data_IF_445507100282
#
_entry.id   IF_445507100282
#
_cell.length_a   1.000
_cell.length_b   1.000
_cell.length_c   1.000
_cell.angle_alpha   90.00
_cell.angle_beta   90.00
_cell.angle_gamma   90.00
#
_symmetry.space_group_name_H-M   'P 1'
#
loop_
_entity.id
_entity.type
_entity.pdbx_description
1 polymer ?
#
# COMPACT_ATOMS: atom_id res chain seq x y z
N UNK A 1 10.58 -12.99 27.14
CA UNK A 1 9.64 -12.01 26.02
C UNK A 1 9.29 -11.22 25.36
N UNK A 2 8.93 -10.13 26.51
CA UNK A 2 9.04 -8.43 25.95
C UNK A 2 10.27 -8.07 25.73
N UNK A 3 11.13 -8.64 25.34
CA UNK A 3 12.70 -8.36 25.02
C UNK A 3 12.32 -7.91 23.38
N UNK A 4 12.52 -9.44 22.91
CA UNK A 4 12.17 -9.56 21.35
C UNK A 4 11.01 -8.75 20.46
N UNK A 5 10.12 -8.55 21.28
CA UNK A 5 9.08 -7.33 20.66
C UNK A 5 9.05 -5.97 20.35
N UNK A 6 10.25 -5.57 21.56
CA UNK A 6 10.61 -4.25 21.62
C UNK A 6 12.15 -4.69 20.44
N UNK A 7 13.06 -5.06 20.49
CA UNK A 7 14.05 -5.15 19.02
C UNK A 7 13.27 -5.43 17.27
N UNK A 8 12.06 -6.36 17.55
CA UNK A 8 11.19 -6.23 16.19
C UNK A 8 10.50 -4.92 16.26
N UNK A 9 9.53 -4.44 17.33
CA UNK A 9 9.59 -2.95 16.78
C UNK A 9 10.31 -1.93 16.42
N UNK A 10 11.75 -2.03 16.28
CA UNK A 10 12.86 -0.93 16.01
C UNK A 10 13.08 -1.45 14.52
N UNK A 11 12.69 -2.69 14.26
CA UNK A 11 13.05 -3.03 12.81
C UNK A 11 12.00 -2.34 12.03
N UNK A 12 12.73 -1.67 11.18
CA UNK A 12 12.70 -0.72 10.04
C UNK A 12 11.80 -1.47 8.82
N UNK A 13 11.71 -3.25 9.31
CA UNK A 13 11.02 -4.02 8.44
C UNK A 13 9.86 -4.30 9.03
N UNK A 14 9.74 -4.37 10.13
CA UNK A 14 8.54 -4.91 11.04
C UNK A 14 6.96 -4.45 10.42
N UNK A 15 7.43 -2.86 10.93
CA UNK A 15 5.86 -1.85 10.24
C UNK A 15 5.46 -2.66 8.69
N UNK A 16 6.38 -2.23 7.89
CA UNK A 16 5.70 -3.07 6.41
C UNK A 16 5.34 -4.14 6.32
N UNK A 17 6.24 -5.24 6.69
CA UNK A 17 5.66 -6.58 6.59
C UNK A 17 4.40 -6.60 7.27
N UNK A 18 4.26 -5.98 8.67
CA UNK A 18 2.80 -6.00 9.34
C UNK A 18 1.60 -5.26 8.53
N UNK A 19 1.61 -3.89 7.74
CA UNK A 19 0.87 -3.76 7.08
C UNK A 19 0.64 -4.32 5.87
N UNK A 20 1.57 -5.18 5.16
CA UNK A 20 1.48 -5.73 3.65
C UNK A 20 0.78 -6.76 4.17
N UNK A 21 0.90 -7.76 5.82
CA UNK A 21 -0.20 -8.76 5.79
C UNK A 21 -1.53 -8.44 5.98
N UNK A 22 -1.51 -7.29 6.36
CA UNK A 22 -3.11 -6.69 6.96
C UNK A 22 -3.80 -6.59 5.91
N UNK A 23 -3.51 -5.77 4.51
CA UNK A 23 -3.54 -5.28 3.47
C UNK A 23 -4.10 -6.52 2.23
N UNK A 24 -3.17 -7.37 2.66
CA UNK A 24 -3.35 -9.24 1.99
C UNK A 24 -4.84 -9.21 2.32
N UNK A 25 -4.43 -9.55 3.71
CA UNK A 25 -5.49 -10.04 4.36
C UNK A 25 -7.14 -9.11 3.87
N UNK A 26 -6.84 -7.61 3.75
CA UNK A 26 -8.07 -6.81 4.07
C UNK A 26 -8.66 -6.83 2.61
N UNK A 27 -7.51 -7.20 1.49
CA UNK A 27 -7.97 -7.46 -0.52
C UNK A 27 -8.46 -8.92 -0.31
N UNK A 28 -8.52 -9.87 0.42
CA UNK A 28 -9.14 -11.23 0.45
C UNK A 28 -10.22 -10.61 0.99
N UNK A 29 -10.76 -10.13 2.00
CA UNK A 29 -11.69 -10.02 2.41
C UNK A 29 -12.34 -9.21 2.10
N UNK A 30 -12.50 -8.65 1.22
CA UNK A 30 -12.97 -7.44 0.23
C UNK A 30 -13.19 -7.90 -0.97
N UNK A 31 -12.68 -8.86 -1.41
CA UNK A 31 -12.78 -9.54 -2.78
C UNK A 31 -14.10 -11.10 -2.68
N UNK A 32 -13.83 -11.34 -0.88
CA UNK A 32 -14.84 -12.23 -1.15
C UNK A 32 -16.20 -11.75 -0.55
N UNK A 33 -16.06 -10.36 0.35
CA UNK A 33 -17.44 -9.32 0.09
C UNK A 33 -17.98 -9.20 -1.11
N UNK A 34 -17.69 -8.60 -2.30
CA UNK A 34 -17.82 -8.68 -3.74
C UNK A 34 -18.18 -10.03 -4.26
N UNK A 35 -17.92 -11.30 -3.57
CA UNK A 35 -18.75 -12.83 -4.10
C UNK A 35 -19.79 -12.98 -3.70
N UNK A 36 -20.25 -12.38 -2.50
CA UNK A 36 -21.15 -12.56 -1.44
C UNK A 36 -22.28 -11.36 -2.03
N UNK A 37 -21.94 -10.67 -2.58
CA UNK A 37 -22.97 -9.48 -3.11
C UNK A 37 -23.59 -9.94 -4.55
N UNK A 38 -22.40 -10.61 -5.71
CA UNK A 38 -22.48 -11.08 -6.88
C UNK A 38 -23.76 -12.44 -6.61
N UNK A 39 -23.57 -13.00 -5.48
CA UNK A 39 -24.60 -14.12 -4.95
C UNK A 39 -25.73 -14.02 -4.56
N UNK A 40 -25.67 -12.77 -3.47
CA UNK A 40 -26.96 -12.25 -3.20
C UNK A 40 -27.98 -11.70 -4.56
N UNK A 41 -27.53 -11.29 -5.61
CA UNK A 41 -28.32 -10.44 -6.71
C UNK A 41 -28.44 -9.21 -6.41
N UNK A 42 -26.80 -8.79 -5.28
CA UNK A 42 -27.03 -7.15 -5.35
C UNK A 42 -25.73 -6.48 -6.85
N UNK A 43 -27.20 -5.76 -7.91
CA UNK A 43 -26.67 -5.54 -9.09
C UNK A 43 -26.47 -3.71 -8.99
N UNK A 44 -27.13 -3.92 -8.36
CA UNK A 44 -27.86 -2.19 -8.08
C UNK A 44 -27.37 -0.86 -7.20
N UNK A 45 -26.15 -1.04 -6.86
CA UNK A 45 -25.33 0.13 -5.90
C UNK A 45 -24.68 0.48 -7.32
N UNK A 46 -24.96 2.42 -7.46
CA UNK A 46 -24.78 3.17 -7.94
C UNK A 46 -23.60 3.23 -8.13
N UNK A 47 -22.39 3.11 -7.10
CA UNK A 47 -21.09 3.00 -7.60
C UNK A 47 -20.38 1.58 -8.90
N UNK A 48 -21.23 0.53 -8.92
CA UNK A 48 -20.92 -0.56 -9.23
C UNK A 48 -21.22 -0.88 -10.62
N UNK A 49 -22.11 -0.23 -11.12
CA UNK A 49 -22.37 -0.67 -12.99
C UNK A 49 -21.64 -0.34 -13.53
N UNK A 50 -20.57 -0.13 -13.97
CA UNK A 50 -19.99 0.59 -15.12
C UNK A 50 -18.54 -0.01 -15.02
N UNK A 51 -17.97 -0.38 -14.16
CA UNK A 51 -16.91 -0.88 -13.97
C UNK A 51 -16.19 -2.38 -14.93
N UNK A 52 -15.88 -1.66 -15.80
CA UNK A 52 -15.69 -3.43 -16.79
C UNK A 52 -14.24 -4.03 -16.24
N UNK A 53 -14.37 -5.14 -16.20
CA UNK A 53 -12.70 -5.74 -16.19
C UNK A 53 -11.72 -5.15 -16.77
N UNK A 54 -11.30 -5.05 -17.68
CA UNK A 54 -10.33 -4.39 -18.41
C UNK A 54 -10.10 -2.94 -17.70
N UNK A 55 -11.52 -1.93 -17.61
CA UNK A 55 -10.89 -0.76 -16.50
C UNK A 55 -10.68 -1.06 -15.08
N UNK A 56 -11.35 -2.46 -14.07
CA UNK A 56 -10.87 -2.24 -13.03
C UNK A 56 -9.57 -3.17 -12.86
N UNK A 57 -9.06 -3.72 -14.25
CA UNK A 57 -7.43 -4.11 -14.21
C UNK A 57 -6.38 -3.27 -14.35
N UNK A 58 -6.71 -2.02 -15.32
CA UNK A 58 -5.80 -0.76 -15.56
C UNK A 58 -5.45 -0.04 -14.50
N UNK A 59 -6.74 0.48 -13.50
CA UNK A 59 -6.76 1.48 -12.43
C UNK A 59 -6.31 0.27 -11.89
N UNK A 60 -6.31 -0.98 -10.69
CA UNK A 60 -5.26 -1.75 -10.12
C UNK A 60 -3.89 -1.79 -10.58
N UNK A 61 -3.83 -1.63 -12.03
CA UNK A 61 -2.38 -1.97 -12.60
C UNK A 61 -1.33 -0.96 -12.31
N UNK A 62 -2.18 0.16 -12.72
CA UNK A 62 -1.92 2.02 -12.67
C UNK A 62 -1.46 2.30 -11.29
N UNK A 63 -2.22 2.04 -10.38
CA UNK A 63 -2.01 2.25 -8.71
C UNK A 63 -0.49 1.15 -8.30
N UNK A 64 -1.06 0.05 -8.55
CA UNK A 64 -0.11 -1.12 -8.34
C UNK A 64 1.26 -0.36 -9.16
N UNK A 65 1.73 -0.20 -9.96
CA UNK A 65 2.93 0.27 -10.70
C UNK A 65 3.58 1.18 -10.31
N UNK A 66 2.91 2.46 -9.90
CA UNK A 66 3.07 3.92 -9.41
C UNK A 66 3.69 3.97 -7.74
N UNK A 67 3.31 2.59 -7.06
CA UNK A 67 3.45 2.83 -5.63
C UNK A 67 4.80 2.39 -5.58
N UNK A 68 5.51 1.52 -6.21
CA UNK A 68 6.68 1.06 -6.36
C UNK A 68 7.37 2.09 -6.36
N UNK A 69 7.55 2.92 -7.45
CA UNK A 69 8.21 4.08 -7.63
C UNK A 69 8.44 4.92 -6.75
N UNK A 70 7.04 5.17 -6.03
CA UNK A 70 6.73 6.08 -4.74
C UNK A 70 7.58 5.89 -3.78
N UNK A 71 7.50 4.60 -3.47
CA UNK A 71 7.98 3.96 -2.27
C UNK A 71 9.77 3.85 -2.61
N UNK A 72 9.86 3.47 -3.81
CA UNK A 72 11.51 3.88 -4.14
C UNK A 72 12.21 5.55 -4.08
N UNK A 73 11.28 6.02 -4.23
CA UNK A 73 11.79 7.34 -4.38
C UNK A 73 11.46 8.12 -2.96
N UNK A 74 10.64 7.83 -2.06
CA UNK A 74 10.91 8.17 -0.47
C UNK A 74 12.26 7.29 0.04
N UNK A 75 12.56 6.59 -0.35
CA UNK A 75 13.53 5.46 0.52
C UNK A 75 14.82 6.11 0.05
N UNK A 76 15.09 6.65 -1.40
CA UNK A 76 15.91 7.37 -2.02
C UNK A 76 16.34 8.65 -1.44
N UNK A 77 14.76 9.35 -1.37
CA UNK A 77 15.40 10.75 -0.54
C UNK A 77 16.03 10.92 1.31
N UNK A 78 15.17 9.96 1.58
CA UNK A 78 16.03 9.25 3.08
C UNK A 78 16.94 8.85 3.11
N UNK A 79 17.83 8.40 2.31
CA UNK A 79 18.99 7.97 2.29
C UNK A 79 19.94 9.11 1.71
N UNK A 80 19.09 9.60 0.97
CA UNK A 80 20.42 10.73 0.54
C UNK A 80 20.09 12.21 1.66
N UNK A 81 19.34 12.36 2.03
CA UNK A 81 19.08 13.15 3.20
C UNK A 81 20.09 12.48 4.82
N UNK A 82 19.76 10.87 4.77
CA UNK A 82 20.59 10.96 5.94
C UNK A 82 22.10 10.90 5.35
N UNK A 83 23.00 10.89 4.23
CA UNK A 83 23.99 10.50 4.05
C UNK A 83 24.41 12.14 4.28
N UNK A 84 23.61 13.63 3.82
CA UNK A 84 23.94 14.53 3.77
C UNK A 84 24.14 15.28 5.51
N UNK A 85 23.26 14.40 6.13
CA UNK A 85 23.41 15.12 7.69
C UNK A 85 24.94 14.11 8.67
N UNK A 86 25.18 12.72 7.96
CA UNK A 86 26.20 12.07 8.88
C UNK A 86 27.50 12.67 8.13
N UNK A 87 27.43 13.35 7.07
CA UNK A 87 28.64 13.71 6.52
C UNK A 87 29.04 15.32 7.29
N UNK A 88 27.37 16.00 8.13
CA UNK A 88 27.74 16.97 9.03
C UNK A 88 27.99 16.76 10.80
N UNK A 89 27.06 15.85 10.87
CA UNK A 89 27.34 15.42 12.16
C UNK A 89 28.04 13.88 12.70
N UNK A 90 28.63 13.15 11.75
CA UNK A 90 28.65 11.57 12.36
C UNK A 90 28.17 10.67 12.52
N UNK A 91 28.74 9.62 13.00
CA UNK A 91 28.01 8.06 12.43
C UNK A 91 27.22 7.86 13.93
N UNK A 92 26.86 8.79 14.82
CA UNK A 92 25.88 8.30 15.55
C UNK A 92 24.44 8.35 15.20
N UNK A 93 24.20 9.50 14.35
CA UNK A 93 22.98 9.56 14.06
C UNK A 93 21.96 9.01 13.11
N UNK A 94 23.14 7.98 12.25
CA UNK A 94 22.73 7.43 11.29
C UNK A 94 21.99 6.50 11.92
N UNK A 95 21.93 5.59 13.36
CA UNK A 95 21.08 4.98 14.10
C UNK A 95 19.57 4.98 14.57
N UNK A 96 19.55 6.58 15.00
CA UNK A 96 18.32 7.36 15.07
C UNK A 96 17.48 7.06 13.95
N UNK A 97 17.84 7.56 12.44
CA UNK A 97 16.73 7.57 11.21
C UNK A 97 16.47 6.78 11.00
N UNK A 98 17.09 4.97 11.03
CA UNK A 98 16.47 4.04 10.61
C UNK A 98 15.25 3.54 11.61
N UNK A 99 15.33 3.90 12.76
CA UNK A 99 14.33 3.70 14.27
C UNK A 99 13.38 5.06 13.75
N UNK A 100 13.25 5.71 12.68
CA UNK A 100 11.94 7.24 12.62
C UNK A 100 10.74 6.54 12.08
N UNK A 101 9.98 6.41 13.00
CA UNK A 101 8.43 6.13 13.10
C UNK A 101 7.70 6.41 11.91
N UNK A 102 7.88 7.65 11.60
CA UNK A 102 7.69 8.31 10.38
C UNK A 102 7.92 7.77 9.27
N UNK A 103 9.02 7.74 8.75
CA UNK A 103 10.08 6.91 7.53
C UNK A 103 8.77 5.46 7.53
N UNK A 104 8.78 4.48 8.68
CA UNK A 104 8.81 3.16 8.44
C UNK A 104 7.30 3.16 8.35
N UNK A 105 6.22 3.96 9.00
CA UNK A 105 4.55 4.53 7.98
C UNK A 105 4.30 4.93 7.44
N UNK A 106 5.73 5.56 6.07
CA UNK A 106 5.62 5.88 5.16
C UNK A 106 4.98 5.01 4.21
N UNK A 107 7.03 4.41 4.48
CA UNK A 107 6.81 2.72 3.88
C UNK A 107 6.24 1.98 3.55
N UNK A 108 5.42 1.57 4.93
CA UNK A 108 4.66 0.35 5.27
C UNK A 108 3.03 0.66 4.21
N UNK A 109 2.75 1.83 4.51
CA UNK A 109 1.44 1.87 3.69
C UNK A 109 1.60 1.79 2.23
N UNK A 110 2.99 2.80 1.92
CA UNK A 110 3.40 2.65 -0.03
C UNK A 110 3.21 1.28 -0.16
N UNK A 111 3.96 0.16 0.36
CA UNK A 111 3.95 -0.73 0.17
C UNK A 111 2.74 -1.51 0.16
N UNK A 112 2.26 -1.53 1.02
CA UNK A 112 0.59 -2.24 1.71
C UNK A 112 -0.15 -1.96 0.45
N UNK A 113 -0.35 -0.60 -0.23
CA UNK A 113 -1.41 -0.25 -1.40
C UNK A 113 -0.79 -1.13 -2.31
N UNK A 114 0.47 -1.07 -2.53
CA UNK A 114 0.94 -2.09 -3.96
C UNK A 114 0.33 -3.47 -3.53
N UNK A 115 0.73 -4.14 -2.46
CA UNK A 115 0.41 -5.59 -2.22
C UNK A 115 -0.98 -5.52 -2.22
N UNK A 116 -1.76 -4.87 -1.44
CA UNK A 116 -3.49 -4.30 -2.16
C UNK A 116 -3.79 -4.64 -3.69
N UNK A 117 -3.05 -3.52 -4.24
CA UNK A 117 -3.96 -3.96 -6.03
C UNK A 117 -3.55 -4.76 -6.19
N UNK A 118 -2.03 -5.75 -5.94
CA UNK A 118 -2.16 -7.08 -6.81
C UNK A 118 -2.80 -8.03 -6.13
N UNK A 119 -3.13 -8.34 -4.91
CA UNK A 119 -4.19 -9.40 -4.74
C UNK A 119 -5.36 -9.19 -5.14
N UNK A 120 -5.93 -7.97 -5.27
CA UNK A 120 -7.63 -7.46 -6.02
C UNK A 120 -7.15 -7.83 -7.62
N UNK A 121 -6.07 -7.68 -8.01
CA UNK A 121 -6.09 -7.46 -9.38
C UNK A 121 -5.83 -8.82 -9.69
N UNK A 122 -5.35 -10.21 -9.04
CA UNK A 122 -5.48 -11.15 -9.39
C UNK A 122 -6.82 -11.74 -9.15
N UNK A 123 -7.76 -11.39 -8.34
CA UNK A 123 -9.34 -11.82 -8.53
C UNK A 123 -10.05 -11.12 -9.41
N UNK A 124 -9.23 -10.67 -10.14
CA UNK A 124 -10.17 -10.32 -11.21
C UNK A 124 -10.22 -11.24 -12.88
N UNK A 125 -10.88 -11.69 -12.79
CA UNK A 125 -11.01 -12.81 -14.09
C UNK A 125 -11.77 -12.36 -15.41
N UNK A 126 -11.47 -12.10 -16.18
CA UNK A 126 -11.93 -12.08 -18.21
C UNK A 126 -11.82 -13.37 -18.16
N UNK A 127 -13.40 -13.96 -19.33
CA UNK A 127 -13.82 -14.75 -19.93
C UNK A 127 -13.16 -15.75 -20.50
N UNK A 128 -11.79 -15.82 -20.01
CA UNK A 128 -10.80 -17.21 -21.13
C UNK A 128 -10.64 -18.56 -20.14
N UNK A 129 -12.04 -18.48 -18.91
CA UNK A 129 -11.34 -19.59 -17.55
C UNK A 129 -12.73 -20.56 -17.11
N UNK A 130 -13.58 -19.36 -17.11
CA UNK A 130 -15.12 -20.04 -17.01
C UNK A 130 -16.44 -19.09 -16.94
N UNK A 131 -17.39 -18.93 -17.67
CA UNK A 131 -18.44 -18.45 -18.36
C UNK A 131 -19.20 -17.20 -17.40
N UNK A 132 -18.24 -16.53 -16.34
CA UNK A 132 -19.14 -15.38 -15.21
C UNK A 132 -17.89 -14.48 -15.41
N UNK A 133 -17.51 -13.17 -16.18
CA UNK A 133 -16.80 -12.39 -15.95
C UNK A 133 -17.15 -11.53 -14.42
N UNK A 134 -16.18 -11.20 -13.61
CA UNK A 134 -16.06 -11.31 -12.33
C UNK A 134 -15.59 -10.13 -12.10
N UNK A 135 -15.60 -8.86 -11.34
CA UNK A 135 -14.56 -7.66 -10.85
C UNK A 135 -15.37 -7.31 -9.62
N UNK A 136 -14.22 -7.69 -9.03
CA UNK A 136 -14.48 -7.18 -7.58
C UNK A 136 -14.65 -5.86 -7.03
N UNK A 137 -15.48 -4.68 -7.71
CA UNK A 137 -15.83 -3.56 -7.36
C UNK A 137 -15.12 -3.08 -6.48
N UNK A 138 -15.93 -3.21 -5.08
CA UNK A 138 -15.79 -3.24 -3.67
C UNK A 138 -14.09 -2.61 -3.37
N UNK A 139 -13.29 -3.82 -3.82
CA UNK A 139 -12.20 -4.18 -3.32
C UNK A 139 -11.44 -3.11 -4.47
N UNK A 140 -11.70 -2.75 -5.64
CA UNK A 140 -11.46 -2.29 -6.74
C UNK A 140 -11.29 -0.54 -6.11
N UNK A 141 -12.71 -0.08 -5.22
CA UNK A 141 -12.88 1.78 -5.32
C UNK A 141 -12.11 1.55 -3.91
N UNK A 142 -11.96 0.46 -2.53
CA UNK A 142 -11.21 0.42 -2.26
C UNK A 142 -9.75 0.99 -2.23
N UNK A 143 -9.13 0.13 -3.32
CA UNK A 143 -7.68 0.85 -3.69
C UNK A 143 -7.54 1.75 -4.04
N UNK A 144 -8.51 2.56 -5.06
CA UNK A 144 -8.47 3.91 -5.09
C UNK A 144 -8.73 4.88 -4.08
N UNK A 145 -9.09 4.52 -2.90
CA UNK A 145 -9.43 5.48 -2.04
C UNK A 145 -7.70 5.73 -0.92
N UNK A 146 -7.39 4.08 -1.22
CA UNK A 146 -5.55 3.65 -0.44
C UNK A 146 -5.06 4.68 -1.43
N UNK A 147 -4.78 4.84 -2.51
CA UNK A 147 -4.03 5.92 -3.53
C UNK A 147 -4.35 7.33 -3.52
N UNK A 148 -5.49 7.73 -2.90
CA UNK A 148 -6.04 9.29 -2.72
C UNK A 148 -5.27 9.16 -1.44
N UNK A 149 -5.23 7.99 -0.28
CA UNK A 149 -4.44 8.72 0.73
C UNK A 149 -3.02 8.70 0.60
N UNK A 150 -2.24 7.90 -0.35
CA UNK A 150 -1.16 7.81 -0.54
C UNK A 150 -0.44 9.15 -0.66
N UNK A 151 -1.62 10.45 -1.05
CA UNK A 151 -1.08 11.41 -1.93
C UNK A 151 -0.91 12.44 -0.45
N UNK A 152 -2.04 11.72 0.28
CA UNK A 152 -1.71 13.27 1.55
C UNK A 152 -0.52 12.14 2.95
N UNK A 153 0.07 10.82 2.67
CA UNK A 153 0.64 10.13 3.15
C UNK A 153 2.20 10.92 2.71
N UNK A 154 2.17 11.23 1.09
CA UNK A 154 3.38 11.60 0.36
C UNK A 154 3.81 13.33 0.76
N UNK A 155 2.73 13.86 0.85
CA UNK A 155 3.11 15.37 1.48
C UNK A 155 3.20 15.79 2.63
N UNK A 156 2.72 14.47 3.65
CA UNK A 156 3.20 14.03 5.05
C UNK A 156 4.94 13.76 5.15
N UNK A 157 4.96 12.70 4.15
CA UNK A 157 6.75 12.66 4.45
C UNK A 157 7.60 13.66 4.28
N UNK A 158 7.00 14.77 3.21
CA UNK A 158 8.30 15.47 2.58
C UNK A 158 8.12 16.88 3.27
N UNK A 159 7.19 16.59 4.13
CA UNK A 159 6.95 17.84 5.41
C UNK A 159 8.11 17.12 6.63
N UNK A 160 7.69 16.17 7.07
CA UNK A 160 8.78 15.13 8.05
C UNK A 160 10.24 14.97 7.53
N UNK A 161 10.31 15.02 6.53
CA UNK A 161 11.70 15.14 5.69
C UNK A 161 12.76 16.26 6.08
N UNK A 162 11.79 17.18 5.72
CA UNK A 162 11.65 18.87 5.44
C UNK A 162 12.24 19.58 7.15
N UNK A 163 11.20 18.78 8.10
CA UNK A 163 11.19 19.11 9.34
C UNK A 163 12.53 18.32 10.48
N UNK A 164 13.22 16.79 9.70
CA UNK A 164 13.98 16.09 10.16
C UNK A 164 15.69 16.62 9.97
N UNK A 165 15.37 17.53 8.93
CA UNK A 165 17.09 18.30 8.81
C UNK A 165 17.54 19.14 9.72
#
# INVERSE_FOLDING_TARGET
MRSRLLHLRESFWFLPALFGVLAVGLALGLVEVDHLLVRAGVSDIPLIEDLSPTGGRAILSAIGGTMLGVAATSFSITISVLATTSSAYGPRLVRNFMADRGNQVVLAVLTSTFLYSLIVLRAVHTEEDASLTFVPVVAVSFSVLLAVGDVAVLVYFIHHIALSV
#
